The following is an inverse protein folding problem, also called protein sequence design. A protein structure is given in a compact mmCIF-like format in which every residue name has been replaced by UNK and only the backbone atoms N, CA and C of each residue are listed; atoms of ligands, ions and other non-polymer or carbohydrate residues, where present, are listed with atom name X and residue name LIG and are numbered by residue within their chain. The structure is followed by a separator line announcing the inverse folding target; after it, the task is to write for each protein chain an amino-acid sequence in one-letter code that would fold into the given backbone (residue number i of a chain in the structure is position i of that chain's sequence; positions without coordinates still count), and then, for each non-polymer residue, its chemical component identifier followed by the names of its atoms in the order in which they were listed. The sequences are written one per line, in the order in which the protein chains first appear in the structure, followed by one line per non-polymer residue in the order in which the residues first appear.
data_IF_914675384872
#
_entry.id   IF_914675384872
#
_cell.length_a   1.000
_cell.length_b   1.000
_cell.length_c   1.000
_cell.angle_alpha   90.00
_cell.angle_beta   90.00
_cell.angle_gamma   90.00
#
_symmetry.space_group_name_H-M   'P 1'
#
loop_
_entity.id
_entity.type
_entity.pdbx_description
1 polymer ?
#
# COMPACT_ATOMS: atom_id res chain seq x y z
N UNK A 1 27.78 14.92 80.34
CA UNK A 1 27.99 15.10 79.20
C UNK A 1 29.26 15.35 77.77
N UNK A 2 28.96 14.83 77.15
CA UNK A 2 27.74 14.78 75.84
C UNK A 2 28.17 13.38 75.44
N UNK A 3 26.88 12.60 75.61
CA UNK A 3 26.77 11.11 74.82
C UNK A 3 26.47 11.58 73.17
N UNK A 4 27.53 11.57 72.47
CA UNK A 4 26.89 11.70 70.82
C UNK A 4 26.87 10.24 70.15
N UNK A 5 25.46 10.00 69.64
CA UNK A 5 24.95 8.61 68.94
C UNK A 5 25.68 8.77 67.65
N UNK A 6 26.48 8.20 67.49
CA UNK A 6 26.44 8.16 65.64
C UNK A 6 25.66 7.12 65.16
N UNK A 7 24.14 7.77 64.59
CA UNK A 7 23.57 7.13 64.03
C UNK A 7 23.63 6.22 62.46
N UNK A 8 23.90 5.69 62.18
CA UNK A 8 24.28 4.70 60.95
C UNK A 8 23.25 4.24 60.43
N UNK A 9 22.44 4.72 59.63
CA UNK A 9 21.26 4.77 58.76
C UNK A 9 22.25 3.94 57.36
N UNK A 10 22.58 2.95 57.42
CA UNK A 10 23.36 2.40 56.32
C UNK A 10 22.78 0.67 56.45
N UNK A 11 22.21 0.31 55.61
CA UNK A 11 21.61 -0.88 55.32
C UNK A 11 19.67 -0.88 55.18
N UNK A 12 19.25 -0.32 53.88
CA UNK A 12 17.71 -0.92 53.59
C UNK A 12 17.38 -0.46 52.26
N UNK A 13 17.83 -0.64 50.87
CA UNK A 13 17.58 -0.36 49.43
C UNK A 13 17.86 -1.81 48.30
N UNK A 14 17.79 -3.31 49.18
CA UNK A 14 18.29 -3.75 48.16
C UNK A 14 17.59 -5.32 48.41
N UNK A 15 16.35 -5.10 48.09
CA UNK A 15 15.23 -6.24 48.64
C UNK A 15 14.13 -5.79 47.75
N UNK A 16 14.00 -5.26 47.14
CA UNK A 16 12.76 -5.54 46.18
C UNK A 16 13.08 -5.83 44.42
N UNK A 17 13.22 -7.34 43.91
CA UNK A 17 12.85 -8.21 43.42
C UNK A 17 12.65 -9.70 43.92
N UNK A 18 11.95 -10.19 44.80
CA UNK A 18 11.64 -11.46 45.47
C UNK A 18 9.99 -12.21 45.14
N UNK A 19 10.55 -12.85 43.93
CA UNK A 19 9.30 -13.56 43.53
C UNK A 19 8.82 -12.70 42.29
N UNK A 20 9.58 -12.58 40.74
CA UNK A 20 8.35 -12.44 39.51
C UNK A 20 9.06 -11.32 39.21
N UNK A 21 10.20 -10.76 39.21
CA UNK A 21 10.96 -9.96 38.44
C UNK A 21 10.70 -10.83 36.61
N UNK A 22 9.50 -10.54 35.91
CA UNK A 22 9.55 -10.64 34.20
C UNK A 22 10.88 -10.28 33.41
N UNK A 23 11.43 -11.86 32.93
CA UNK A 23 12.27 -11.23 32.37
C UNK A 23 11.74 -11.37 30.38
N UNK A 24 12.80 -10.58 30.11
CA UNK A 24 12.46 -9.71 28.53
C UNK A 24 13.28 -10.23 27.96
N UNK A 25 13.03 -10.75 26.38
CA UNK A 25 13.85 -11.39 25.66
C UNK A 25 13.74 -10.99 24.47
N UNK A 26 14.26 -10.68 23.40
CA UNK A 26 14.18 -9.73 21.96
C UNK A 26 14.42 -11.07 20.60
N UNK A 27 13.37 -10.72 19.53
CA UNK A 27 13.54 -11.55 18.30
C UNK A 27 12.69 -10.55 17.57
N UNK A 28 13.11 -11.28 15.91
CA UNK A 28 12.42 -10.77 15.10
C UNK A 28 11.77 -11.49 14.36
N UNK A 29 10.08 -10.81 13.96
CA UNK A 29 9.46 -11.44 12.80
C UNK A 29 9.56 -10.93 11.23
N UNK A 30 9.47 -11.78 11.04
CA UNK A 30 9.16 -11.65 9.02
C UNK A 30 8.42 -11.54 8.36
N UNK A 31 7.16 -11.13 7.64
CA UNK A 31 6.45 -11.53 7.11
C UNK A 31 6.86 -11.44 5.24
N UNK A 32 6.57 -12.40 4.85
CA UNK A 32 6.60 -12.75 3.39
C UNK A 32 5.61 -11.30 2.52
N UNK A 33 5.90 -10.48 1.99
CA UNK A 33 5.34 -9.53 1.47
C UNK A 33 4.91 -9.93 -0.29
N UNK A 34 5.71 -11.22 -1.25
CA UNK A 34 5.27 -11.90 -2.10
C UNK A 34 5.01 -13.20 -1.89
N UNK A 35 4.23 -13.64 -3.03
CA UNK A 35 3.66 -14.87 -2.99
C UNK A 35 5.31 -15.67 -3.51
N UNK A 36 5.18 -17.18 -2.92
CA UNK A 36 6.05 -18.37 -3.22
C UNK A 36 6.38 -18.37 -4.30
N UNK A 37 5.34 -18.76 -5.13
CA UNK A 37 5.69 -19.30 -6.80
C UNK A 37 5.42 -18.30 -8.09
N UNK A 38 4.85 -17.33 -7.16
CA UNK A 38 4.50 -16.27 -8.31
C UNK A 38 4.58 -14.67 -8.15
N UNK A 39 5.12 -14.09 -9.24
CA UNK A 39 5.38 -12.57 -8.84
C UNK A 39 4.00 -11.46 -10.11
N UNK A 40 3.68 -10.60 -9.40
CA UNK A 40 2.36 -9.84 -10.35
C UNK A 40 3.32 -9.12 -11.01
N UNK A 41 3.55 -8.66 -12.33
CA UNK A 41 4.13 -7.78 -13.01
C UNK A 41 2.59 -6.90 -13.83
N UNK A 42 2.36 -5.61 -12.94
CA UNK A 42 1.12 -5.31 -13.33
C UNK A 42 1.25 -4.20 -14.87
N UNK A 43 0.42 -4.10 -15.02
CA UNK A 43 0.27 -3.46 -16.20
C UNK A 43 1.34 -2.28 -16.63
N UNK A 44 1.73 -1.59 -17.84
CA UNK A 44 2.43 -0.59 -17.89
C UNK A 44 1.68 0.17 -19.40
N UNK A 45 1.80 1.16 -18.68
CA UNK A 45 1.18 2.82 -19.49
C UNK A 45 2.25 3.54 -19.61
N UNK A 46 1.91 4.58 -21.14
CA UNK A 46 2.59 5.54 -21.27
C UNK A 46 1.51 6.46 -21.59
N UNK A 47 1.82 7.69 -20.84
CA UNK A 47 1.04 8.47 -21.58
C UNK A 47 1.85 9.21 -22.99
N UNK A 48 0.34 9.58 -24.05
CA UNK A 48 0.13 10.04 -24.74
C UNK A 48 -0.38 11.30 -25.07
N UNK A 49 0.25 12.55 -25.63
CA UNK A 49 -0.62 13.69 -26.14
C UNK A 49 -1.30 13.94 -26.94
N UNK A 50 -1.86 14.48 -26.77
CA UNK A 50 -2.92 14.87 -28.52
C UNK A 50 -3.28 16.26 -28.07
N UNK A 51 -3.16 16.67 -29.50
CA UNK A 51 -3.68 18.22 -29.58
C UNK A 51 -5.21 18.26 -29.94
N UNK A 52 -6.10 18.96 -29.01
CA UNK A 52 -7.40 19.19 -28.65
C UNK A 52 -7.73 20.35 -29.25
N UNK A 53 -8.82 20.35 -30.18
CA UNK A 53 -9.55 21.47 -30.40
C UNK A 53 -10.26 21.87 -29.60
N UNK A 54 -10.26 23.39 -29.34
CA UNK A 54 -11.64 23.70 -28.25
C UNK A 54 -12.21 24.73 -28.90
N UNK A 55 -11.68 25.12 -29.86
CA UNK A 55 -12.50 25.99 -31.31
C UNK A 55 -11.85 26.77 -32.20
N UNK A 56 -13.34 26.39 -33.35
CA UNK A 56 -12.49 26.59 -34.68
C UNK A 56 -12.21 28.08 -35.27
N UNK A 57 -11.41 28.30 -36.13
CA UNK A 57 -11.08 29.35 -36.31
C UNK A 57 -12.48 30.21 -37.18
N UNK A 58 -12.66 31.69 -36.92
CA UNK A 58 -14.19 32.16 -36.95
C UNK A 58 -13.87 33.76 -37.62
N UNK A 59 -14.47 34.48 -38.07
CA UNK A 59 -14.34 35.86 -38.19
C UNK A 59 -14.24 36.67 -36.62
N UNK A 60 -14.08 37.66 -36.92
CA UNK A 60 -14.40 38.41 -35.38
C UNK A 60 -15.25 39.01 -35.22
N UNK A 61 -16.59 39.02 -35.33
CA UNK A 61 -17.94 39.66 -35.50
C UNK A 61 -18.95 38.60 -35.81
N UNK A 62 -19.62 38.17 -35.10
CA UNK A 62 -21.25 38.02 -35.69
C UNK A 62 -20.75 36.15 -36.09
N UNK A 63 -19.49 35.51 -35.73
CA UNK A 63 -19.16 34.15 -35.56
C UNK A 63 -20.66 33.34 -34.18
N UNK A 64 -21.37 32.45 -35.42
CA UNK A 64 -22.07 31.07 -34.85
C UNK A 64 -21.44 30.39 -34.33
N UNK A 65 -21.77 29.75 -33.12
CA UNK A 65 -21.12 28.13 -32.62
C UNK A 65 -22.05 27.24 -32.38
N UNK A 66 -22.40 25.84 -32.39
CA UNK A 66 -22.86 24.85 -31.93
C UNK A 66 -21.38 24.25 -30.51
N UNK A 67 -22.00 23.40 -30.12
CA UNK A 67 -21.09 22.84 -28.62
C UNK A 67 -21.20 21.22 -29.65
N UNK A 68 -19.99 20.65 -30.24
CA UNK A 68 -19.87 19.37 -30.28
C UNK A 68 -19.52 18.52 -29.36
N UNK A 69 -20.47 17.58 -28.58
CA UNK A 69 -19.72 16.81 -27.66
C UNK A 69 -19.76 15.05 -28.07
N UNK A 70 -17.86 14.81 -27.99
CA UNK A 70 -17.88 13.10 -28.12
C UNK A 70 -17.37 12.94 -27.00
N UNK A 71 -17.47 11.36 -27.41
CA UNK A 71 -16.40 10.24 -25.94
C UNK A 71 -14.90 10.27 -26.54
N UNK A 72 -14.03 10.13 -26.35
CA UNK A 72 -12.47 10.13 -26.24
C UNK A 72 -12.21 8.86 -25.23
N UNK A 73 -11.15 8.18 -25.55
CA UNK A 73 -10.12 7.25 -24.87
C UNK A 73 -9.76 8.05 -23.90
N UNK A 74 -9.57 7.85 -23.01
CA UNK A 74 -8.97 8.37 -21.58
C UNK A 74 -8.01 7.49 -20.75
N UNK A 75 -8.02 6.30 -20.74
CA UNK A 75 -7.43 4.99 -20.78
C UNK A 75 -8.03 3.27 -21.48
N UNK A 76 -6.84 2.94 -21.91
CA UNK A 76 -6.99 1.33 -22.70
C UNK A 76 -7.23 0.78 -21.34
N UNK A 77 -8.20 -0.55 -21.72
CA UNK A 77 -8.47 -1.71 -20.95
C UNK A 77 -7.41 -2.06 -20.82
N UNK A 78 -7.13 -3.11 -19.59
CA UNK A 78 -6.18 -4.00 -19.26
C UNK A 78 -6.93 -5.21 -17.88
N UNK A 79 -5.75 -5.81 -17.90
CA UNK A 79 -5.85 -6.75 -16.78
C UNK A 79 -5.03 -6.32 -15.53
N UNK A 80 -5.74 -6.87 -14.18
CA UNK A 80 -4.98 -7.00 -12.92
C UNK A 80 -5.32 -8.10 -12.93
N UNK A 81 -4.39 -8.72 -11.65
CA UNK A 81 -4.56 -10.09 -11.43
C UNK A 81 -3.97 -9.94 -9.42
N UNK A 82 -5.00 -10.71 -8.51
CA UNK A 82 -4.59 -10.67 -7.53
C UNK A 82 -4.81 -11.70 -6.21
N UNK A 83 -3.41 -12.09 -6.08
CA UNK A 83 -2.77 -13.48 -5.71
C UNK A 83 -2.56 -13.28 -4.30
N UNK A 84 -3.31 -11.97 -3.54
CA UNK A 84 -3.05 -12.07 -1.84
C UNK A 84 -4.36 -11.17 -1.53
N UNK A 85 -4.39 -11.97 -0.12
CA UNK A 85 -5.45 -10.95 0.69
C UNK A 85 -4.49 -10.03 1.78
N UNK A 86 -4.54 -8.79 2.16
CA UNK A 86 -3.87 -8.25 3.07
C UNK A 86 -4.41 -7.79 4.15
N UNK A 87 -4.24 -8.12 5.53
CA UNK A 87 -4.68 -8.52 6.80
C UNK A 87 -3.55 -7.02 7.86
N UNK A 88 -4.70 -5.72 8.35
CA UNK A 88 -3.72 -5.44 8.76
C UNK A 88 -4.56 -5.48 10.82
N UNK A 89 -3.13 -5.83 11.34
CA UNK A 89 -3.53 -6.40 13.05
C UNK A 89 -2.04 -5.48 13.79
N UNK A 90 -2.48 -5.79 15.20
CA UNK A 90 -1.99 -5.10 16.20
C UNK A 90 -1.33 -6.11 17.12
N UNK A 91 -0.15 -5.74 16.89
CA UNK A 91 0.84 -6.95 18.21
C UNK A 91 1.60 -5.71 19.23
N UNK A 92 1.41 -6.75 20.53
CA UNK A 92 2.64 -5.80 21.51
C UNK A 92 4.09 -6.08 21.01
N UNK A 93 4.84 -5.63 20.16
CA UNK A 93 5.66 -4.99 19.99
C UNK A 93 6.83 -5.28 20.63
N UNK A 94 6.53 -4.17 21.70
CA UNK A 94 7.57 -4.68 23.13
C UNK A 94 6.59 -5.00 24.63
N UNK A 95 6.27 -6.08 25.03
CA UNK A 95 5.60 -6.11 26.48
C UNK A 95 6.54 -5.52 27.60
N UNK A 96 7.86 -5.64 27.60
CA UNK A 96 8.02 -4.55 28.71
C UNK A 96 7.37 -2.64 28.67
N UNK A 97 7.12 -2.39 27.60
CA UNK A 97 6.85 -0.80 27.29
C UNK A 97 5.27 -1.05 27.30
N UNK A 98 4.28 -2.13 26.85
CA UNK A 98 3.65 -2.37 26.01
C UNK A 98 3.25 -1.64 25.04
N UNK A 99 4.17 -1.26 23.98
CA UNK A 99 4.05 -0.72 22.97
C UNK A 99 3.30 -1.84 21.82
N UNK A 100 2.91 -1.49 20.86
CA UNK A 100 1.41 -1.59 19.86
C UNK A 100 2.21 -1.07 18.79
N UNK A 101 2.40 -2.14 17.55
CA UNK A 101 2.38 -1.52 16.64
C UNK A 101 1.42 -2.34 15.49
N UNK A 102 1.01 -1.29 14.65
CA UNK A 102 0.48 -1.98 13.32
C UNK A 102 1.04 -2.89 12.37
N UNK A 103 1.00 -4.18 12.40
CA UNK A 103 1.74 -5.10 11.01
C UNK A 103 0.95 -5.35 10.25
N UNK A 104 1.44 -5.19 8.99
CA UNK A 104 0.60 -6.40 7.80
C UNK A 104 1.29 -7.60 7.51
N UNK A 105 0.19 -8.79 7.16
CA UNK A 105 0.17 -10.19 7.07
C UNK A 105 -0.49 -10.24 5.39
N UNK A 106 0.14 -11.01 4.64
CA UNK A 106 -0.72 -11.27 3.62
C UNK A 106 -0.85 -12.90 3.40
N UNK A 107 -2.09 -13.35 3.57
CA UNK A 107 -2.73 -14.10 2.92
C UNK A 107 -2.42 -14.80 1.74
N UNK A 108 -1.53 -15.87 0.91
CA UNK A 108 -1.01 -15.62 -0.56
C UNK A 108 -2.02 -16.89 -0.78
N UNK A 109 -3.12 -16.33 -2.01
CA UNK A 109 -4.42 -17.29 -2.29
C UNK A 109 -3.37 -18.78 -3.60
N UNK A 110 -4.09 -19.86 -3.56
CA UNK A 110 -3.43 -20.93 -4.49
C UNK A 110 -3.83 -20.28 -5.57
N UNK A 111 -2.85 -21.10 -6.70
CA UNK A 111 -3.11 -20.77 -8.39
C UNK A 111 -4.85 -20.70 -8.94
N UNK A 112 -5.31 -21.85 -8.28
CA UNK A 112 -6.94 -21.97 -8.68
C UNK A 112 -7.81 -20.24 -8.04
N UNK A 113 -7.14 -20.22 -7.17
CA UNK A 113 -8.07 -19.22 -6.45
C UNK A 113 -7.40 -17.25 -7.25
N UNK A 114 -6.48 -17.60 -7.91
CA UNK A 114 -6.20 -15.97 -8.05
C UNK A 114 -7.21 -15.38 -8.95
N UNK A 115 -7.62 -14.13 -8.58
CA UNK A 115 -8.56 -13.67 -8.44
C UNK A 115 -7.91 -12.24 -10.27
N UNK A 116 -8.15 -12.70 -11.60
CA UNK A 116 -8.41 -11.56 -12.69
C UNK A 116 -8.99 -10.77 -12.75
N UNK A 117 -8.94 -9.85 -12.87
CA UNK A 117 -10.20 -8.12 -12.96
C UNK A 117 -9.68 -8.04 -14.65
N UNK A 118 -10.45 -7.98 -14.87
CA UNK A 118 -10.80 -6.96 -16.70
C UNK A 118 -11.09 -5.44 -16.28
N UNK A 119 -10.26 -4.71 -16.62
CA UNK A 119 -10.78 -3.16 -16.43
C UNK A 119 -10.85 -2.88 -17.81
N UNK A 120 -12.18 -2.60 -18.20
CA UNK A 120 -12.84 -1.47 -19.37
C UNK A 120 -12.27 -0.83 -19.97
N UNK A 121 -12.24 -0.38 -21.47
CA UNK A 121 -11.30 0.72 -21.84
C UNK A 121 -12.55 2.34 -20.59
N UNK A 122 -11.95 3.31 -20.44
CA UNK A 122 -12.67 4.11 -19.71
C UNK A 122 -12.03 5.27 -20.86
N UNK A 123 -13.45 5.88 -20.83
CA UNK A 123 -13.95 6.91 -21.75
C UNK A 123 -14.29 8.36 -21.12
N UNK A 124 -14.09 9.83 -21.38
CA UNK A 124 -14.50 11.08 -21.27
C UNK A 124 -14.67 11.60 -22.34
N UNK A 125 -15.90 12.42 -21.85
CA UNK A 125 -16.50 13.38 -22.46
C UNK A 125 -15.92 14.50 -22.52
N UNK A 126 -15.76 14.87 -24.05
CA UNK A 126 -14.86 16.16 -24.29
C UNK A 126 -16.06 17.25 -25.36
N UNK A 127 -16.08 18.44 -25.34
CA UNK A 127 -16.49 19.70 -25.92
C UNK A 127 -15.74 20.31 -26.76
N UNK A 128 -16.01 20.75 -27.70
CA UNK A 128 -15.20 22.16 -28.85
C UNK A 128 -16.56 22.45 -29.34
N UNK A 129 -16.12 24.15 -29.47
CA UNK A 129 -16.83 24.90 -30.35
C UNK A 129 -16.63 24.91 -31.83
N UNK A 130 -17.29 24.47 -32.69
CA UNK A 130 -17.70 24.31 -33.73
C UNK A 130 -18.42 25.24 -34.44
N UNK A 131 -17.48 25.86 -35.75
CA UNK A 131 -18.14 27.32 -36.69
C UNK A 131 -19.55 26.73 -37.40
N UNK A 132 -20.48 27.01 -37.24
CA UNK A 132 -21.90 27.05 -37.98
C UNK A 132 -22.07 27.99 -38.89
N UNK A 133 -21.66 29.40 -38.56
CA UNK A 133 -21.41 30.69 -38.98
C UNK A 133 -20.41 31.46 -39.21
N UNK A 134 -19.64 31.57 -39.76
CA UNK A 134 -18.69 31.85 -39.63
C UNK A 134 -18.61 33.96 -39.30
N UNK A 135 -19.40 34.25 -39.65
CA UNK A 135 -19.65 35.93 -39.15
C UNK A 135 -19.06 36.70 -40.19
N UNK A 136 -18.42 37.96 -39.80
CA UNK A 136 -17.89 38.91 -40.52
C UNK A 136 -16.65 39.27 -40.05
N UNK A 137 -15.46 40.38 -40.78
CA UNK A 137 -14.68 40.72 -40.01
C UNK A 137 -13.36 40.40 -40.22
N UNK A 138 -11.64 40.35 -39.43
CA UNK A 138 -10.84 39.38 -39.34
C UNK A 138 -10.72 38.54 -38.60
N UNK A 139 -9.79 37.71 -39.16
CA UNK A 139 -9.52 36.01 -39.08
C UNK A 139 -9.03 35.90 -37.38
N UNK A 140 -9.87 34.98 -36.76
CA UNK A 140 -9.73 34.50 -35.80
C UNK A 140 -9.01 33.21 -35.71
N UNK A 141 -7.75 32.52 -35.23
CA UNK A 141 -7.21 31.52 -35.15
C UNK A 141 -7.94 30.57 -34.37
N UNK A 142 -8.08 29.13 -34.76
CA UNK A 142 -8.71 28.09 -34.33
C UNK A 142 -7.78 27.93 -32.55
N UNK A 143 -8.11 27.85 -31.81
CA UNK A 143 -7.55 27.17 -30.64
C UNK A 143 -7.76 26.03 -29.88
N UNK A 144 -6.15 25.52 -29.65
CA UNK A 144 -5.93 24.21 -29.18
C UNK A 144 -5.51 23.95 -27.57
N UNK A 145 -5.42 23.32 -26.94
CA UNK A 145 -5.02 22.72 -25.95
C UNK A 145 -4.37 20.93 -26.11
N UNK A 146 -3.18 21.03 -24.90
CA UNK A 146 -2.79 19.72 -25.17
C UNK A 146 -3.32 18.81 -23.93
N UNK A 147 -4.02 17.63 -24.58
CA UNK A 147 -4.64 16.19 -23.94
C UNK A 147 -3.64 15.27 -23.70
N UNK A 148 -4.10 14.80 -22.15
CA UNK A 148 -3.24 12.96 -22.04
C UNK A 148 -4.29 11.99 -22.30
N UNK A 149 -3.50 10.83 -22.88
CA UNK A 149 -4.44 9.76 -22.17
C UNK A 149 -3.37 8.54 -22.36
N UNK A 150 -4.10 7.78 -21.77
CA UNK A 150 -3.08 6.48 -21.23
C UNK A 150 -3.18 5.26 -22.43
N UNK A 151 -2.14 5.12 -22.79
CA UNK A 151 -2.13 3.96 -24.08
C UNK A 151 -1.66 2.38 -23.01
N UNK A 152 -2.17 1.71 -23.00
CA UNK A 152 -1.59 0.28 -22.71
C UNK A 152 -0.52 -0.07 -23.70
N UNK A 153 0.87 -0.27 -23.13
CA UNK A 153 2.51 -0.45 -23.40
C UNK A 153 2.62 -2.03 -23.32
N UNK A 154 2.32 -2.75 -21.89
CA UNK A 154 2.41 -3.69 -21.77
C UNK A 154 1.03 -4.54 -20.83
N UNK A 155 0.48 -5.65 -20.87
CA UNK A 155 -0.38 -5.86 -19.90
C UNK A 155 -0.03 -6.78 -18.68
N UNK A 156 -0.72 -6.61 -17.48
CA UNK A 156 -0.27 -7.36 -16.59
C UNK A 156 0.06 -8.81 -16.60
N UNK A 157 0.94 -9.59 -16.00
CA UNK A 157 1.52 -10.91 -16.30
C UNK A 157 2.15 -11.52 -15.19
N UNK A 158 1.68 -12.68 -14.89
CA UNK A 158 2.17 -13.62 -13.70
C UNK A 158 3.03 -14.38 -14.27
N UNK A 159 4.03 -14.32 -13.72
CA UNK A 159 5.69 -15.09 -14.09
C UNK A 159 5.64 -15.92 -12.85
N UNK A 160 5.89 -16.88 -12.88
CA UNK A 160 6.58 -18.50 -12.00
C UNK A 160 8.32 -17.43 -11.29
N UNK A 161 7.92 -17.00 -9.67
CA UNK A 161 9.06 -16.60 -9.01
C UNK A 161 10.50 -17.37 -9.72
N UNK A 162 11.24 -16.89 -9.26
CA UNK A 162 12.79 -17.32 -9.47
C UNK A 162 13.29 -17.00 -8.49
N UNK A 163 13.15 -16.00 -7.77
CA UNK A 163 13.85 -15.11 -6.73
C UNK A 163 13.72 -15.19 -5.64
N UNK A 164 14.58 -14.29 -4.81
CA UNK A 164 14.99 -14.90 -2.62
C UNK A 164 13.56 -13.92 -2.55
N UNK A 165 12.63 -14.37 -1.94
CA UNK A 165 11.56 -13.47 -1.09
C UNK A 165 11.57 -12.98 -1.05
N UNK A 166 11.02 -11.42 -0.94
CA UNK A 166 10.70 -9.82 0.17
C UNK A 166 10.05 -10.40 1.54
N UNK A 167 10.72 -9.50 2.20
CA UNK A 167 9.59 -9.63 3.63
C UNK A 167 10.01 -8.32 4.24
N UNK A 168 9.11 -7.86 5.00
CA UNK A 168 8.71 -6.72 6.05
C UNK A 168 9.55 -7.61 7.30
N UNK A 169 10.21 -6.75 8.51
CA UNK A 169 10.78 -7.13 9.67
C UNK A 169 10.61 -6.40 10.65
N UNK A 170 9.45 -6.85 11.87
CA UNK A 170 9.39 -6.32 13.30
C UNK A 170 10.27 -6.72 14.35
N UNK A 171 10.84 -6.03 15.22
CA UNK A 171 11.63 -6.13 16.11
C UNK A 171 10.53 -6.57 17.40
N UNK A 172 10.43 -7.70 18.05
CA UNK A 172 9.70 -8.21 19.34
C UNK A 172 10.69 -7.97 20.43
N UNK A 173 9.74 -7.13 21.36
CA UNK A 173 10.50 -7.72 22.78
C UNK A 173 9.28 -8.80 23.52
N UNK A 174 9.26 -9.51 23.95
CA UNK A 174 8.55 -10.79 24.39
C UNK A 174 9.13 -11.10 26.07
N UNK A 175 8.15 -11.61 26.75
CA UNK A 175 8.12 -12.28 27.85
C UNK A 175 9.58 -13.44 28.04
N UNK A 176 10.51 -13.59 28.85
CA UNK A 176 11.50 -15.19 28.49
C UNK A 176 10.97 -16.11 28.96
N UNK A 177 9.69 -16.38 29.46
CA UNK A 177 8.67 -17.27 29.89
C UNK A 177 8.47 -18.54 28.88
N UNK A 178 8.28 -18.02 27.74
CA UNK A 178 7.79 -18.26 26.43
C UNK A 178 8.07 -18.12 25.25
N UNK A 179 8.08 -18.93 24.30
CA UNK A 179 8.97 -18.59 23.09
C UNK A 179 8.26 -17.47 22.21
N UNK A 180 9.44 -17.11 21.37
CA UNK A 180 8.74 -16.13 20.32
C UNK A 180 7.65 -16.52 19.28
N UNK A 181 7.64 -17.61 18.64
CA UNK A 181 6.69 -18.53 18.18
C UNK A 181 5.15 -18.29 19.04
N UNK A 182 5.60 -18.83 20.46
CA UNK A 182 4.14 -18.69 21.05
C UNK A 182 4.09 -17.85 21.46
N UNK A 183 4.64 -16.93 21.48
CA UNK A 183 4.08 -15.09 22.16
C UNK A 183 3.51 -14.63 20.34
N UNK A 184 3.91 -14.90 19.63
CA UNK A 184 3.23 -14.55 18.24
C UNK A 184 1.49 -15.01 18.12
N UNK A 185 1.83 -16.25 17.98
CA UNK A 185 0.41 -17.11 18.27
C UNK A 185 -0.31 -16.76 18.57
N UNK A 186 -0.22 -16.86 20.47
CA UNK A 186 -1.20 -15.83 21.13
C UNK A 186 -1.78 -14.72 20.62
N UNK A 187 -0.78 -13.78 20.09
CA UNK A 187 -1.08 -12.64 19.48
C UNK A 187 -2.16 -12.57 18.51
N UNK A 188 -2.14 -13.88 17.43
CA UNK A 188 -2.59 -13.88 16.03
C UNK A 188 -3.97 -14.36 16.65
N UNK A 189 -4.42 -15.44 17.53
CA UNK A 189 -5.15 -15.97 17.83
C UNK A 189 -6.58 -15.17 18.67
N UNK A 190 -6.05 -14.25 19.61
CA UNK A 190 -6.70 -12.96 20.36
C UNK A 190 -7.61 -11.96 19.39
N UNK A 191 -6.73 -12.11 17.62
CA UNK A 191 -7.05 -11.17 16.82
C UNK A 191 -7.90 -11.96 15.86
N UNK A 192 -8.12 -13.29 16.16
CA UNK A 192 -8.63 -14.07 14.99
C UNK A 192 -7.78 -14.38 13.86
N UNK A 193 -6.57 -13.90 13.55
CA UNK A 193 -5.64 -13.89 12.09
C UNK A 193 -5.29 -15.15 12.21
N UNK A 194 -5.45 -16.14 12.07
CA UNK A 194 -4.88 -17.63 11.90
C UNK A 194 -4.48 -17.78 10.77
N UNK A 195 -4.91 -17.30 9.46
CA UNK A 195 -4.46 -17.18 7.80
C UNK A 195 -3.22 -16.60 7.95
N UNK A 196 -2.47 -15.43 8.67
CA UNK A 196 -1.13 -15.32 8.98
C UNK A 196 0.26 -15.82 9.46
N UNK A 197 -0.22 -16.99 9.53
CA UNK A 197 0.77 -17.68 10.30
C UNK A 197 1.69 -18.84 9.32
N UNK A 198 0.97 -19.01 7.89
CA UNK A 198 1.66 -19.75 6.77
C UNK A 198 2.37 -18.57 6.58
N UNK A 199 2.66 -16.88 6.42
CA UNK A 199 3.36 -16.27 6.07
C UNK A 199 4.51 -15.77 6.89
N UNK A 200 4.43 -16.22 8.00
CA UNK A 200 5.68 -15.62 9.00
C UNK A 200 6.63 -16.48 9.14
N UNK A 201 8.05 -15.19 9.41
CA UNK A 201 9.29 -16.62 9.78
C UNK A 201 9.57 -16.28 10.68
N UNK A 202 10.46 -16.46 11.72
CA UNK A 202 11.04 -16.13 12.84
C UNK A 202 12.37 -16.49 13.10
N UNK A 203 13.20 -15.23 13.63
CA UNK A 203 14.49 -15.62 14.38
C UNK A 203 15.16 -14.70 15.36
N UNK A 204 15.16 -15.27 15.99
CA UNK A 204 15.88 -14.70 17.64
C UNK A 204 17.02 -14.09 17.33
N UNK A 205 17.39 -12.48 17.98
CA UNK A 205 18.68 -11.88 17.86
C UNK A 205 19.52 -12.55 18.94
#
# INVERSE_FOLDING_TARGET
MRTTIILTITMLYFTSCKKDCQTFENGTISFFTEHKDFVVIDAEFEAVEEVKLLKEAHKSSGAKFETVTEQVLERFAYTEYNIKEEHAFQIVSNAETNTIQKVICYHFLDESDFIKIENPNEYRTRTYKKVIDEGTGFDIAATYETDTFYRLVRDAELIPTSAEREFESYNITFPGHMTLEEYIRDQLEMQNISECEESISFRLN
#
